data_IF_955348665628
#
_entry.id   IF_955348665628
#
_cell.length_a   1.000
_cell.length_b   1.000
_cell.length_c   1.000
_cell.angle_alpha   90.00
_cell.angle_beta   90.00
_cell.angle_gamma   90.00
#
_symmetry.space_group_name_H-M   'P 1'
#
loop_
_entity.id
_entity.type
_entity.pdbx_description
1 polymer ?
#
# COMPACT_ATOMS: atom_id res chain seq x y z
N UNK A 1 -24.40 26.33 21.71
CA UNK A 1 -24.87 26.03 20.16
C UNK A 1 -25.05 24.37 20.70
N UNK A 2 -24.27 23.79 21.23
CA UNK A 2 -24.37 22.06 21.49
C UNK A 2 -25.45 21.95 22.74
N UNK A 3 -26.03 22.60 23.36
CA UNK A 3 -26.82 22.60 24.58
C UNK A 3 -28.65 22.89 23.57
N UNK A 4 -28.08 23.67 22.89
CA UNK A 4 -29.49 24.14 21.88
C UNK A 4 -29.72 22.59 20.48
N UNK A 5 -28.68 22.10 20.30
CA UNK A 5 -28.94 20.81 19.40
C UNK A 5 -29.07 19.91 20.20
N UNK A 6 -29.10 19.55 21.46
CA UNK A 6 -29.61 18.18 22.28
C UNK A 6 -30.95 18.80 22.10
N UNK A 7 -31.32 20.18 22.65
CA UNK A 7 -32.48 20.55 23.16
C UNK A 7 -33.43 20.26 21.76
N UNK A 8 -33.13 21.03 20.51
CA UNK A 8 -33.87 20.76 19.43
C UNK A 8 -34.16 18.96 19.14
N UNK A 9 -32.82 18.09 19.97
CA UNK A 9 -33.17 16.92 19.32
C UNK A 9 -32.29 16.52 18.15
N UNK A 10 -31.43 17.18 17.61
CA UNK A 10 -30.68 17.50 16.48
C UNK A 10 -29.07 16.22 16.78
N UNK A 11 -28.88 16.81 17.83
CA UNK A 11 -27.91 15.89 18.49
C UNK A 11 -28.34 14.83 19.76
N UNK A 12 -28.34 13.55 19.42
CA UNK A 12 -28.59 12.37 20.86
C UNK A 12 -27.19 12.15 21.62
N UNK A 13 -27.65 11.59 22.34
CA UNK A 13 -27.17 11.39 22.82
C UNK A 13 -26.06 9.73 21.97
N UNK A 14 -24.90 9.29 22.21
CA UNK A 14 -24.05 8.68 21.54
C UNK A 14 -24.52 7.43 22.19
N UNK A 15 -24.98 6.54 21.22
CA UNK A 15 -25.42 4.83 21.81
C UNK A 15 -24.57 4.01 21.81
N UNK A 16 -25.15 3.06 22.20
CA UNK A 16 -24.04 1.72 22.72
C UNK A 16 -23.39 1.35 21.31
N UNK A 17 -22.08 1.07 21.64
CA UNK A 17 -21.14 0.23 20.39
C UNK A 17 -21.97 -0.87 19.99
N UNK A 18 -22.61 -0.49 18.58
CA UNK A 18 -23.21 -2.02 17.90
C UNK A 18 -22.23 -2.59 16.20
N UNK A 19 -22.49 -3.65 15.97
CA UNK A 19 -21.63 -4.25 14.84
C UNK A 19 -23.03 -4.11 13.59
N UNK A 20 -22.83 -3.80 12.53
CA UNK A 20 -23.52 -4.32 11.77
C UNK A 20 -23.34 -5.37 11.41
N UNK A 21 -24.19 -6.62 10.97
CA UNK A 21 -24.11 -7.81 10.75
C UNK A 21 -24.82 -7.78 9.25
N UNK A 22 -24.27 -8.02 8.43
CA UNK A 22 -24.90 -8.35 6.82
C UNK A 22 -25.35 -9.75 6.61
N UNK A 23 -26.02 -9.43 5.40
CA UNK A 23 -26.65 -11.43 5.17
C UNK A 23 -26.85 -11.45 3.72
N UNK A 24 -26.52 -12.04 2.62
CA UNK A 24 -26.41 -12.40 1.22
C UNK A 24 -26.28 -10.90 0.75
N UNK A 25 -24.54 -11.00 1.15
CA UNK A 25 -23.90 -9.78 0.34
C UNK A 25 -23.39 -10.34 -1.02
N UNK A 26 -23.34 -9.34 -1.57
CA UNK A 26 -22.46 -10.50 -3.08
C UNK A 26 -20.68 -11.00 -2.73
N UNK A 27 -20.54 -12.43 -3.15
CA UNK A 27 -19.57 -12.27 -3.00
C UNK A 27 -18.16 -11.72 -3.35
N UNK A 28 -18.44 -10.92 -4.69
CA UNK A 28 -17.44 -10.02 -5.34
C UNK A 28 -17.15 -8.92 -3.71
N UNK A 29 -18.18 -8.31 -3.40
CA UNK A 29 -18.11 -7.26 -2.10
C UNK A 29 -17.50 -7.69 -0.98
N UNK A 30 -18.41 -9.27 -0.55
CA UNK A 30 -17.87 -9.57 0.67
C UNK A 30 -16.17 -10.55 0.81
N UNK A 31 -15.74 -10.40 -0.65
CA UNK A 31 -14.06 -11.61 -0.34
C UNK A 31 -13.62 -10.47 -0.51
N UNK A 32 -13.55 -9.35 -1.65
CA UNK A 32 -12.21 -8.73 -2.22
C UNK A 32 -12.21 -7.80 -1.23
N UNK A 33 -10.43 -7.35 -1.10
CA UNK A 33 -10.21 -6.85 0.10
C UNK A 33 -9.55 -5.57 -1.18
N UNK A 34 -9.98 -4.48 -0.56
CA UNK A 34 -9.79 -3.35 -1.37
C UNK A 34 -10.83 -1.89 -2.08
N UNK A 35 -10.23 -0.84 -2.30
CA UNK A 35 -11.83 0.18 -2.86
C UNK A 35 -12.16 -0.09 -4.14
N UNK A 36 -13.22 -0.39 -3.94
CA UNK A 36 -14.30 -0.62 -5.48
C UNK A 36 -14.70 0.88 -6.16
N UNK A 37 -14.44 0.91 -7.08
CA UNK A 37 -15.01 1.99 -7.80
C UNK A 37 -16.14 1.41 -9.12
N UNK A 38 -16.92 2.28 -8.88
CA UNK A 38 -17.87 2.36 -9.94
C UNK A 38 -17.91 3.47 -11.22
N UNK A 39 -17.07 2.80 -12.34
CA UNK A 39 -17.45 3.98 -13.23
C UNK A 39 -18.60 3.35 -14.66
N UNK A 40 -18.51 4.89 -15.60
CA UNK A 40 -19.42 4.62 -16.83
C UNK A 40 -18.32 4.19 -17.85
N UNK A 41 -19.03 3.13 -17.88
CA UNK A 41 -18.10 1.79 -18.71
C UNK A 41 -18.51 2.35 -20.51
N UNK A 42 -19.46 3.26 -21.00
CA UNK A 42 -20.03 4.13 -21.66
C UNK A 42 -18.22 5.11 -23.07
N UNK A 43 -17.88 5.32 -21.29
CA UNK A 43 -16.74 6.47 -21.69
C UNK A 43 -15.26 5.55 -22.07
N UNK A 44 -14.61 5.35 -22.75
CA UNK A 44 -13.41 4.33 -22.83
C UNK A 44 -12.31 5.25 -21.78
N UNK A 45 -12.02 6.59 -22.34
CA UNK A 45 -11.15 7.72 -21.02
C UNK A 45 -11.39 7.12 -19.72
N UNK A 46 -12.65 6.89 -19.29
CA UNK A 46 -13.17 6.65 -17.52
C UNK A 46 -12.57 5.12 -17.19
N UNK A 47 -13.02 4.50 -18.50
CA UNK A 47 -12.87 2.82 -18.01
C UNK A 47 -11.10 2.54 -18.47
N UNK A 48 -10.74 2.92 -19.19
CA UNK A 48 -9.12 2.56 -19.40
C UNK A 48 -8.60 3.45 -18.13
N UNK A 49 -9.01 4.79 -17.61
CA UNK A 49 -8.30 5.57 -16.44
C UNK A 49 -8.51 4.41 -15.30
N UNK A 50 -9.97 4.02 -15.42
CA UNK A 50 -10.13 2.91 -14.44
C UNK A 50 -9.48 2.29 -13.94
N UNK A 51 -8.83 1.45 -15.26
CA UNK A 51 -8.72 -0.01 -15.33
C UNK A 51 -6.70 0.59 -14.78
N UNK A 52 -6.35 1.75 -15.35
CA UNK A 52 -4.91 1.83 -14.66
C UNK A 52 -4.74 2.42 -13.10
N UNK A 53 -5.74 2.85 -12.65
CA UNK A 53 -6.02 3.37 -11.08
C UNK A 53 -5.89 2.11 -10.26
N UNK A 54 -5.98 0.75 -10.68
CA UNK A 54 -6.27 -0.53 -9.95
C UNK A 54 -4.82 -0.57 -9.02
N UNK A 55 -4.01 -0.19 -9.76
CA UNK A 55 -2.13 -0.06 -9.22
C UNK A 55 -2.17 1.43 -8.27
N UNK A 56 -2.31 1.14 -7.17
CA UNK A 56 -2.01 2.54 -6.26
C UNK A 56 -0.49 2.22 -5.75
N UNK A 57 0.09 3.47 -5.75
CA UNK A 57 0.97 3.44 -4.94
C UNK A 57 1.11 3.81 -3.34
N UNK A 58 1.19 3.13 -2.42
CA UNK A 58 1.39 2.74 -1.10
C UNK A 58 2.08 4.30 -0.73
N UNK A 59 3.49 4.18 -1.37
CA UNK A 59 4.35 5.39 -0.79
C UNK A 59 3.45 6.87 -1.05
N UNK A 60 2.72 6.73 -2.47
CA UNK A 60 1.89 8.45 -2.83
C UNK A 60 1.29 8.29 -1.85
N UNK A 61 -0.18 7.40 -1.63
CA UNK A 61 -0.92 7.49 -0.70
C UNK A 61 -0.24 7.71 0.89
N UNK A 62 0.56 7.71 1.44
CA UNK A 62 1.25 7.48 2.45
C UNK A 62 1.79 8.82 3.06
N UNK A 63 2.66 9.30 1.40
CA UNK A 63 3.28 10.75 1.99
C UNK A 63 1.98 11.94 1.68
N UNK A 64 1.47 11.82 0.82
CA UNK A 64 -0.15 12.44 0.44
C UNK A 64 -0.90 12.91 1.77
N UNK A 65 -1.87 11.67 2.49
CA UNK A 65 -2.63 11.61 3.66
C UNK A 65 -1.97 12.12 5.07
N UNK A 66 -3.13 11.90 5.57
CA UNK A 66 -2.71 12.32 7.11
C UNK A 66 -1.98 10.94 7.98
N UNK A 67 -2.24 9.66 7.27
CA UNK A 67 -1.64 8.72 7.50
C UNK A 67 0.00 8.97 8.58
N UNK A 68 0.50 9.47 7.74
CA UNK A 68 1.71 10.50 8.68
C UNK A 68 1.37 11.36 9.16
N UNK A 69 1.45 11.37 10.42
CA UNK A 69 1.14 12.80 10.80
C UNK A 69 2.33 13.82 10.78
N UNK A 70 2.23 15.00 10.43
CA UNK A 70 2.79 16.28 10.39
C UNK A 70 3.73 16.58 11.04
N UNK A 71 3.84 16.30 12.16
CA UNK A 71 4.53 16.54 13.29
C UNK A 71 5.97 16.04 13.44
N UNK A 72 6.99 16.78 13.90
CA UNK A 72 8.38 16.55 14.41
C UNK A 72 8.82 16.64 13.17
N UNK A 73 8.95 17.53 12.35
CA UNK A 73 9.61 18.10 11.35
C UNK A 73 9.21 17.54 9.96
N UNK A 74 7.82 16.79 9.99
CA UNK A 74 7.39 15.89 8.65
C UNK A 74 6.21 16.69 7.97
N UNK A 75 6.17 17.71 7.90
CA UNK A 75 4.65 18.63 7.46
C UNK A 75 5.15 18.36 5.89
N UNK A 76 4.19 18.52 5.08
CA UNK A 76 3.88 18.31 3.91
C UNK A 76 4.21 19.96 3.49
N UNK A 77 5.00 20.35 1.84
CA UNK A 77 4.89 21.22 1.77
C UNK A 77 5.09 21.43 0.25
N UNK A 78 5.83 22.39 -0.28
CA UNK A 78 5.76 22.61 -1.97
C UNK A 78 7.00 21.86 -2.39
N UNK A 79 7.92 21.45 -1.40
CA UNK A 79 9.20 20.50 -1.41
C UNK A 79 9.08 19.25 -1.24
N UNK A 80 9.90 18.27 -1.40
CA UNK A 80 9.68 16.91 -0.90
C UNK A 80 10.54 17.32 0.70
N UNK A 81 9.79 16.47 1.50
CA UNK A 81 10.69 16.62 2.90
C UNK A 81 10.64 15.41 2.90
N UNK A 82 11.88 14.92 3.33
CA UNK A 82 12.97 14.20 3.52
C UNK A 82 12.41 13.28 5.16
N UNK A 83 12.41 14.24 6.17
CA UNK A 83 11.66 13.57 6.91
C UNK A 83 10.80 12.65 6.77
N UNK A 84 9.32 13.39 6.37
CA UNK A 84 8.17 12.46 6.01
C UNK A 84 8.42 11.06 5.44
N UNK A 85 9.19 11.23 4.16
CA UNK A 85 9.65 10.42 3.26
C UNK A 85 10.20 8.95 4.11
N UNK A 86 11.23 9.03 4.86
CA UNK A 86 11.50 8.29 5.79
C UNK A 86 10.32 7.41 6.91
N UNK A 87 9.89 8.42 6.81
CA UNK A 87 8.40 8.05 8.30
C UNK A 87 7.28 7.08 7.27
N UNK A 88 7.45 7.65 6.01
CA UNK A 88 7.03 6.55 4.98
C UNK A 88 7.20 5.22 4.51
N UNK A 89 8.53 5.62 4.30
CA UNK A 89 9.26 4.04 4.29
C UNK A 89 9.30 3.26 5.48
N UNK A 90 9.48 3.78 6.39
CA UNK A 90 9.69 2.90 7.77
C UNK A 90 8.29 2.11 8.03
N UNK A 91 6.76 3.18 7.35
CA UNK A 91 5.29 2.38 7.44
C UNK A 91 5.40 1.63 6.81
N UNK A 92 5.90 1.84 5.22
CA UNK A 92 5.61 0.68 4.53
C UNK A 92 6.11 -0.37 4.69
N UNK A 93 7.30 -0.34 4.90
CA UNK A 93 8.13 -2.00 6.02
C UNK A 93 7.71 -2.26 6.90
N UNK A 94 7.05 -1.96 8.13
CA UNK A 94 6.15 -2.83 8.77
C UNK A 94 4.74 -2.79 8.40
N UNK A 95 4.34 -2.59 7.38
CA UNK A 95 3.34 -3.02 6.26
C UNK A 95 3.96 -4.56 5.90
N UNK A 96 4.71 -4.61 5.19
CA UNK A 96 5.23 -5.61 4.50
C UNK A 96 5.61 -6.95 5.89
N UNK A 97 6.33 -6.31 7.02
CA UNK A 97 6.39 -7.27 8.04
C UNK A 97 4.86 -7.80 9.01
N UNK A 98 3.77 -6.74 8.53
CA UNK A 98 2.33 -8.07 8.96
C UNK A 98 2.02 -8.63 7.77
N UNK A 99 2.22 -8.35 6.73
CA UNK A 99 1.09 -9.12 5.67
C UNK A 99 2.23 -9.58 5.06
N UNK A 100 3.56 -9.56 4.62
CA UNK A 100 3.88 -10.40 3.67
C UNK A 100 5.23 -10.92 4.88
N UNK A 101 5.59 -11.08 6.42
CA UNK A 101 6.36 -11.60 7.02
C UNK A 101 7.48 -12.63 6.52
N UNK A 102 8.69 -12.05 6.64
CA UNK A 102 10.18 -13.40 6.68
C UNK A 102 9.77 -14.38 7.98
N UNK A 103 10.37 -15.11 7.56
CA UNK A 103 10.62 -16.21 8.60
C UNK A 103 11.65 -15.50 9.96
N UNK A 104 12.66 -15.35 9.83
CA UNK A 104 13.52 -14.53 10.42
C UNK A 104 14.23 -13.26 9.62
N UNK A 105 13.86 -12.10 10.75
CA UNK A 105 14.41 -10.68 10.17
C UNK A 105 13.23 -9.88 9.87
N UNK A 106 13.34 -8.61 9.45
CA UNK A 106 12.09 -7.87 9.17
C UNK A 106 12.28 -7.04 7.50
N UNK A 107 12.01 -6.87 7.43
CA UNK A 107 11.72 -5.95 5.40
C UNK A 107 12.22 -4.73 6.09
N UNK A 108 12.29 -4.38 7.50
CA UNK A 108 13.75 -3.05 7.33
C UNK A 108 14.92 -3.20 7.02
N UNK A 109 15.61 -4.62 7.46
CA UNK A 109 16.55 -4.94 7.44
C UNK A 109 17.20 -5.49 6.01
N UNK A 110 16.22 -5.43 5.30
CA UNK A 110 16.47 -5.97 3.58
C UNK A 110 17.15 -4.59 2.56
N UNK A 111 18.46 -4.69 2.70
CA UNK A 111 19.62 -3.47 2.34
C UNK A 111 19.83 -3.37 0.57
N UNK A 112 19.44 -5.01 0.39
CA UNK A 112 20.07 -5.59 -1.08
C UNK A 112 18.67 -6.14 -2.02
N UNK A 113 18.46 -5.45 -2.87
CA UNK A 113 17.75 -5.99 -3.94
C UNK A 113 17.79 -7.85 -3.89
N UNK A 114 16.25 -8.32 -3.45
CA UNK A 114 16.19 -9.84 -3.10
C UNK A 114 17.07 -10.44 -4.49
N UNK A 115 17.15 -11.85 -4.88
CA UNK A 115 17.55 -12.52 -5.86
C UNK A 115 16.27 -13.78 -6.13
N UNK A 116 15.97 -13.83 -7.24
CA UNK A 116 15.39 -15.01 -7.65
C UNK A 116 16.08 -16.05 -8.49
N UNK A 117 16.58 -17.40 -8.27
CA UNK A 117 17.08 -17.97 -9.26
C UNK A 117 16.13 -19.16 -9.33
N UNK A 118 16.18 -19.97 -10.08
CA UNK A 118 15.21 -20.94 -10.26
C UNK A 118 13.66 -20.74 -10.09
N UNK A 119 13.31 -19.94 -10.18
CA UNK A 119 11.64 -19.67 -9.62
C UNK A 119 11.21 -19.62 -8.14
N UNK A 120 12.62 -19.53 -7.32
CA UNK A 120 12.58 -19.21 -5.80
C UNK A 120 13.02 -18.10 -5.40
N UNK A 121 12.82 -17.73 -4.47
CA UNK A 121 12.79 -16.31 -3.73
C UNK A 121 13.94 -16.55 -2.71
N UNK A 122 15.23 -15.95 -2.65
CA UNK A 122 16.19 -15.95 -1.94
C UNK A 122 15.67 -15.90 -0.68
N UNK A 123 14.83 -14.77 -0.44
CA UNK A 123 14.36 -14.43 0.69
C UNK A 123 13.50 -15.46 1.70
N UNK A 124 13.35 -15.91 2.68
CA UNK A 124 12.65 -17.05 3.24
C UNK A 124 11.43 -16.41 4.02
N UNK A 125 9.84 -16.48 3.22
CA UNK A 125 8.81 -15.72 4.02
C UNK A 125 8.14 -17.00 4.84
N UNK A 126 7.63 -16.23 5.87
CA UNK A 126 6.83 -17.85 6.74
C UNK A 126 5.89 -18.24 6.46
N UNK A 127 5.14 -17.57 5.07
CA UNK A 127 4.43 -18.40 4.10
C UNK A 127 4.45 -17.92 3.02
N UNK A 128 5.16 -19.37 2.56
CA UNK A 128 6.15 -19.44 0.95
C UNK A 128 4.89 -19.22 -0.29
N UNK A 129 4.27 -19.70 0.15
CA UNK A 129 2.62 -19.40 -0.60
C UNK A 129 2.24 -17.95 -1.24
N UNK A 130 3.23 -17.00 -0.17
CA UNK A 130 2.35 -15.75 -0.58
C UNK A 130 3.27 -14.83 -2.05
N UNK A 131 4.23 -15.80 -2.02
CA UNK A 131 5.11 -15.04 -3.12
C UNK A 131 4.45 -15.86 -4.38
N UNK A 132 4.24 -14.79 -5.22
CA UNK A 132 3.19 -15.39 -6.82
C UNK A 132 3.82 -15.16 -7.81
N UNK A 133 5.29 -14.39 -8.06
CA UNK A 133 5.98 -13.88 -9.01
C UNK A 133 6.59 -12.87 -9.21
N UNK A 134 7.69 -12.91 -10.25
CA UNK A 134 8.67 -11.86 -10.35
C UNK A 134 8.58 -11.28 -11.85
N UNK A 135 9.04 -10.24 -12.17
CA UNK A 135 9.50 -9.88 -13.64
C UNK A 135 10.78 -9.22 -13.35
N UNK A 136 11.52 -9.49 -14.76
CA UNK A 136 12.99 -9.08 -15.20
C UNK A 136 13.02 -7.90 -16.17
N UNK A 137 13.88 -7.23 -15.94
CA UNK A 137 13.82 -6.16 -17.21
C UNK A 137 15.38 -6.18 -17.46
N UNK A 138 15.53 -6.62 -18.52
CA UNK A 138 17.70 -6.63 -19.06
C UNK A 138 18.36 -7.65 -17.78
N UNK A 139 17.80 -8.58 -17.63
CA UNK A 139 17.97 -9.72 -16.46
C UNK A 139 18.42 -9.20 -15.42
N UNK A 140 18.08 -8.10 -14.63
CA UNK A 140 17.72 -7.46 -13.44
C UNK A 140 16.26 -7.55 -12.90
N UNK A 141 16.29 -7.92 -11.95
CA UNK A 141 14.93 -8.42 -10.95
C UNK A 141 13.83 -6.91 -11.30
N UNK A 142 12.83 -6.90 -11.21
CA UNK A 142 12.44 -4.93 -11.56
C UNK A 142 10.94 -5.06 -10.69
N UNK A 143 10.60 -6.28 -10.45
CA UNK A 143 9.40 -6.45 -9.33
C UNK A 143 9.39 -7.76 -8.51
N UNK A 144 8.50 -7.73 -7.67
CA UNK A 144 8.11 -9.43 -6.82
C UNK A 144 6.99 -8.61 -6.46
N UNK A 145 6.10 -9.96 -6.84
CA UNK A 145 4.44 -9.96 -6.70
C UNK A 145 4.22 -10.77 -5.44
N UNK A 146 3.62 -10.77 -4.48
CA UNK A 146 3.18 -11.36 -3.62
C UNK A 146 1.43 -10.90 -3.10
N UNK A 147 1.21 -12.10 -2.21
CA UNK A 147 -0.81 -12.01 -2.18
C UNK A 147 -0.67 -11.54 -0.84
N UNK A 148 -1.63 -11.07 -0.19
CA UNK A 148 -1.94 -11.18 1.08
C UNK A 148 -3.53 -10.66 1.37
N UNK A 149 -4.38 -11.59 2.00
CA UNK A 149 -6.02 -11.73 2.23
C UNK A 149 -6.61 -10.99 0.66
N UNK A 150 -6.24 -11.92 -0.35
CA UNK A 150 -6.55 -11.56 -1.61
C UNK A 150 -5.86 -10.42 -2.30
N UNK A 151 -4.91 -9.37 -1.51
CA UNK A 151 -4.64 -8.04 -2.31
C UNK A 151 -3.11 -8.28 -2.60
N UNK A 152 -3.44 -7.72 -3.94
CA UNK A 152 -1.56 -7.79 -4.27
C UNK A 152 -0.89 -7.07 -4.07
N UNK A 153 0.18 -7.50 -3.74
CA UNK A 153 1.48 -6.41 -3.35
C UNK A 153 2.54 -6.55 -4.30
N UNK A 154 2.93 -5.50 -5.33
CA UNK A 154 3.79 -5.43 -6.20
C UNK A 154 4.92 -4.53 -5.60
N UNK A 155 6.50 -4.87 -5.33
CA UNK A 155 7.39 -4.40 -4.72
C UNK A 155 8.03 -4.27 -6.07
N UNK A 156 8.00 -2.58 -6.56
CA UNK A 156 9.18 -2.69 -7.88
C UNK A 156 10.23 -1.99 -7.52
N UNK A 157 11.39 -2.73 -8.18
CA UNK A 157 12.75 -1.98 -8.13
C UNK A 157 13.08 -1.15 -9.54
N UNK A 158 13.39 0.61 -9.52
CA UNK A 158 14.03 0.63 -10.51
C UNK A 158 15.46 0.77 -10.28
N UNK A 159 15.86 0.23 -11.34
CA UNK A 159 17.60 -0.22 -11.51
C UNK A 159 18.06 0.94 -12.21
N UNK A 160 17.70 1.90 -13.02
CA UNK A 160 18.27 2.40 -14.14
C UNK A 160 17.11 3.92 -14.89
N UNK A 161 16.95 4.36 -13.20
CA UNK A 161 16.85 5.75 -13.58
C UNK A 161 18.08 6.57 -13.00
N UNK A 162 18.60 7.59 -13.96
CA UNK A 162 19.76 8.39 -13.18
C UNK A 162 19.51 9.16 -12.28
N UNK A 163 19.32 8.10 -11.20
CA UNK A 163 18.83 8.16 -9.61
C UNK A 163 20.16 8.08 -8.73
N UNK A 164 21.41 8.95 -9.52
CA UNK A 164 21.94 9.30 -8.10
C UNK A 164 21.48 10.60 -7.21
N UNK A 165 19.78 10.85 -7.64
CA UNK A 165 18.87 11.31 -6.90
C UNK A 165 18.74 10.58 -5.24
N UNK A 166 19.99 10.65 -4.44
CA UNK A 166 19.56 10.67 -3.07
C UNK A 166 18.44 10.09 -2.46
N UNK A 167 18.11 9.21 -2.91
CA UNK A 167 17.27 8.46 -1.67
C UNK A 167 18.42 8.06 -0.68
N UNK A 168 18.17 8.56 0.49
CA UNK A 168 18.94 7.91 1.86
C UNK A 168 19.68 6.76 2.09
N UNK A 169 18.78 5.88 1.54
CA UNK A 169 18.69 4.56 1.47
C UNK A 169 19.79 3.70 0.26
N UNK A 170 19.48 4.53 -1.23
CA UNK A 170 19.73 4.09 -2.13
C UNK A 170 18.93 2.49 -2.93
N UNK A 171 18.10 3.01 -2.12
CA UNK A 171 16.77 1.62 -2.77
C UNK A 171 15.73 2.10 -3.19
N UNK A 172 15.57 2.40 -4.51
CA UNK A 172 14.05 2.80 -5.63
C UNK A 172 13.52 1.90 -5.44
N UNK A 173 12.34 1.79 -4.25
CA UNK A 173 11.90 0.63 -4.37
C UNK A 173 10.38 1.67 -4.11
N UNK A 174 9.44 1.12 -4.76
CA UNK A 174 7.62 1.46 -4.34
C UNK A 174 7.04 -0.04 -4.47
N UNK A 175 5.95 0.56 -3.66
CA UNK A 175 5.07 -0.64 -2.97
C UNK A 175 4.03 -0.22 -3.83
N UNK A 176 3.40 -1.74 -4.56
CA UNK A 176 1.96 -0.83 -5.10
C UNK A 176 0.95 -1.96 -5.20
N UNK A 177 -0.22 -1.81 -4.48
CA UNK A 177 -0.82 -2.41 -4.32
C UNK A 177 -2.07 -2.71 -5.30
N UNK A 178 -2.53 -4.00 -5.77
CA UNK A 178 -3.63 -3.80 -6.57
C UNK A 178 -4.57 -4.83 -5.82
N UNK A 179 -5.84 -4.43 -5.90
CA UNK A 179 -7.35 -5.73 -5.17
C UNK A 179 -7.49 -6.46 -6.31
#
# INVERSE_FOLDING_TARGET
YLSFLKEIGYKKKEGKNFQIKTKNVDKEISTIAGPQLVVPIMNARYSLNAANARWGSLYDALYGTDVISESDGAERGRKYNYVRGEKVIAYARNFLDKNVPLKQGSWKNISQIPKVENNKLNLKLKNPKQFVGYTKKSNHLSSLLFISNNLHINILFDLGGSMEINNPDGNQDSIKIHD
#
